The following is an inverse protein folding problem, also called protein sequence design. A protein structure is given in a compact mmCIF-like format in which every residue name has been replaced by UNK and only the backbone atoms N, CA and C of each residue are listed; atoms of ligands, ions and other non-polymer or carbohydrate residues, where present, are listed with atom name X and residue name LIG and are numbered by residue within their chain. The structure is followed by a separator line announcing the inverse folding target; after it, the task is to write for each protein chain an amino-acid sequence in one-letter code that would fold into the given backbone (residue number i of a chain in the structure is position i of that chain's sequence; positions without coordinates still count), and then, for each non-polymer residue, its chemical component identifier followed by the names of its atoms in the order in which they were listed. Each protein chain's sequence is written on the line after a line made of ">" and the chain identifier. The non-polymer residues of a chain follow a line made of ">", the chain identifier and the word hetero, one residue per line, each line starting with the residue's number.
data_IF_274515557926
#
_entry.id   IF_274515557926
#
_cell.length_a   1.000
_cell.length_b   1.000
_cell.length_c   1.000
_cell.angle_alpha   90.00
_cell.angle_beta   90.00
_cell.angle_gamma   90.00
#
_symmetry.space_group_name_H-M   'P 1'
#
loop_
_entity.id
_entity.type
_entity.pdbx_description
1 polymer ?
#
# COMPACT_ATOMS: atom_id res chain seq x y z
N UNK A 1 44.16 20.74 -30.51
CA UNK A 1 43.72 20.03 -29.83
C UNK A 1 43.35 20.72 -28.59
N UNK A 2 42.68 21.56 -28.29
CA UNK A 2 42.95 21.97 -26.36
C UNK A 2 42.85 20.98 -25.57
N UNK A 3 43.12 21.21 -24.60
CA UNK A 3 43.20 20.15 -23.11
C UNK A 3 41.18 20.31 -22.54
N UNK A 4 40.68 21.31 -22.99
CA UNK A 4 39.58 21.65 -22.94
C UNK A 4 38.67 20.44 -23.70
N UNK A 5 39.12 20.34 -24.91
CA UNK A 5 37.62 19.96 -26.08
C UNK A 5 38.50 18.54 -25.25
N UNK A 6 39.33 17.95 -25.22
CA UNK A 6 39.71 16.40 -24.69
C UNK A 6 38.97 16.62 -23.45
N UNK A 7 38.86 16.93 -22.81
CA UNK A 7 37.92 16.57 -21.14
C UNK A 7 36.72 16.68 -21.30
N UNK A 8 36.07 17.63 -22.25
CA UNK A 8 34.79 17.51 -22.83
C UNK A 8 34.75 16.22 -23.13
N UNK A 9 35.26 15.68 -24.40
CA UNK A 9 34.96 14.17 -24.93
C UNK A 9 35.28 13.20 -23.67
N UNK A 10 36.15 13.40 -22.76
CA UNK A 10 36.11 12.25 -22.07
C UNK A 10 35.07 12.00 -20.80
N UNK A 11 34.20 13.74 -20.41
CA UNK A 11 33.01 13.79 -19.68
C UNK A 11 31.80 13.01 -20.68
N UNK A 12 32.05 13.28 -21.83
CA UNK A 12 30.60 12.93 -22.52
C UNK A 12 30.12 11.57 -23.25
N UNK A 13 31.49 11.06 -23.21
CA UNK A 13 31.95 9.36 -22.77
C UNK A 13 31.47 8.49 -21.58
N UNK A 14 32.47 9.21 -21.09
CA UNK A 14 31.69 8.73 -18.92
C UNK A 14 29.89 8.75 -18.91
N UNK A 15 29.59 10.32 -19.31
CA UNK A 15 28.10 9.96 -19.43
C UNK A 15 27.44 8.80 -20.03
N UNK A 16 27.63 8.84 -21.51
CA UNK A 16 27.07 8.20 -22.11
C UNK A 16 27.39 6.29 -21.43
N UNK A 17 28.74 6.08 -20.79
CA UNK A 17 28.48 4.91 -20.55
C UNK A 17 27.34 4.71 -19.09
N UNK A 18 27.60 5.42 -18.21
CA UNK A 18 27.70 5.88 -16.82
C UNK A 18 26.10 5.80 -16.93
N UNK A 19 25.36 6.52 -17.91
CA UNK A 19 23.64 6.27 -18.05
C UNK A 19 23.36 4.59 -18.23
N UNK A 20 23.38 4.37 -18.74
CA UNK A 20 22.62 3.26 -19.83
C UNK A 20 23.18 1.92 -18.56
N UNK A 21 24.26 1.94 -18.00
CA UNK A 21 25.35 0.96 -16.75
C UNK A 21 24.44 1.68 -15.70
N UNK A 22 23.49 2.72 -15.06
CA UNK A 22 22.94 2.96 -14.13
C UNK A 22 21.93 2.08 -14.50
N UNK A 23 21.04 2.80 -15.46
CA UNK A 23 20.21 2.20 -15.91
C UNK A 23 19.55 1.34 -15.60
N UNK A 24 20.61 -0.11 -16.89
CA UNK A 24 20.29 -1.24 -16.56
C UNK A 24 20.36 -2.16 -14.70
N UNK A 25 21.00 -1.30 -14.02
CA UNK A 25 20.81 -1.94 -12.75
C UNK A 25 19.67 -1.56 -11.95
N UNK A 26 18.89 -1.41 -12.55
CA UNK A 26 17.28 -1.00 -12.31
C UNK A 26 17.05 -2.72 -12.08
N UNK A 27 16.70 -3.02 -10.79
CA UNK A 27 16.50 -4.32 -10.70
C UNK A 27 14.72 -4.82 -11.75
N UNK A 28 14.64 -5.62 -12.36
CA UNK A 28 13.42 -5.43 -13.05
C UNK A 28 12.35 -6.08 -11.91
N UNK A 29 11.06 -5.29 -12.28
CA UNK A 29 9.87 -5.87 -11.43
C UNK A 29 9.84 -7.27 -11.48
N UNK A 30 9.96 -8.13 -10.31
CA UNK A 30 9.83 -9.88 -9.67
C UNK A 30 8.15 -9.81 -10.57
N UNK A 31 8.13 -10.50 -11.86
CA UNK A 31 6.71 -10.71 -11.85
C UNK A 31 5.63 -11.75 -11.17
N UNK A 32 6.75 -12.29 -10.38
CA UNK A 32 6.59 -13.43 -9.35
C UNK A 32 5.50 -13.04 -8.05
N UNK A 33 5.38 -11.49 -7.35
CA UNK A 33 4.49 -11.08 -6.87
C UNK A 33 3.68 -11.28 -6.16
N UNK A 34 2.62 -11.14 -7.49
CA UNK A 34 1.56 -11.77 -7.36
C UNK A 34 0.90 -13.15 -7.21
N UNK A 35 1.86 -13.81 -7.87
CA UNK A 35 1.47 -15.31 -7.78
C UNK A 35 1.70 -15.97 -6.25
N UNK A 36 2.73 -15.35 -5.55
CA UNK A 36 3.59 -15.58 -4.44
C UNK A 36 2.29 -15.05 -3.59
N UNK A 37 1.48 -13.85 -3.49
CA UNK A 37 0.80 -13.63 -2.52
C UNK A 37 -0.56 -14.19 -2.88
N UNK A 38 -0.61 -14.61 -3.88
CA UNK A 38 -2.22 -15.58 -4.05
C UNK A 38 -2.06 -16.69 -3.44
N UNK A 39 -1.02 -17.35 -3.73
CA UNK A 39 -0.80 -18.42 -3.35
C UNK A 39 -0.71 -18.57 -1.40
N UNK A 40 -0.18 -17.40 -0.81
CA UNK A 40 -0.05 -17.15 0.31
C UNK A 40 -1.60 -17.11 0.89
N UNK A 41 -2.03 -16.37 0.36
CA UNK A 41 -3.40 -16.09 0.86
C UNK A 41 -4.76 -17.37 1.03
N UNK A 42 -4.17 -18.29 -0.02
CA UNK A 42 -4.67 -19.71 0.08
C UNK A 42 -4.15 -20.10 1.09
N UNK A 43 -3.26 -20.75 1.62
CA UNK A 43 -2.75 -21.14 2.88
C UNK A 43 -2.40 -20.81 4.37
N UNK A 44 -3.32 -19.16 4.35
CA UNK A 44 -3.94 -18.59 5.22
C UNK A 44 -4.90 -18.93 5.25
N UNK A 45 -5.91 -19.69 4.56
CA UNK A 45 -7.53 -19.51 4.63
C UNK A 45 -8.29 -18.84 4.02
N UNK A 46 -7.63 -17.76 3.15
CA UNK A 46 -8.25 -16.91 2.00
C UNK A 46 -8.99 -17.17 0.73
N UNK A 47 -10.45 -17.47 0.59
CA UNK A 47 -10.64 -17.40 -0.97
C UNK A 47 -10.67 -16.49 -1.42
N UNK A 48 -9.62 -16.74 -2.28
CA UNK A 48 -8.85 -15.34 -3.60
C UNK A 48 -9.10 -16.14 -5.34
N UNK A 49 -8.96 -15.28 -5.99
CA UNK A 49 -8.79 -15.66 -7.43
C UNK A 49 -8.04 -14.26 -8.23
N UNK A 50 -7.41 -15.08 -9.40
CA UNK A 50 -6.73 -14.07 -9.97
C UNK A 50 -7.58 -13.58 -10.77
N UNK A 51 -7.33 -12.12 -11.12
CA UNK A 51 -8.46 -11.09 -11.93
C UNK A 51 -7.59 -10.89 -13.29
N UNK A 52 -8.43 -11.08 -14.45
CA UNK A 52 -7.13 -10.96 -15.46
C UNK A 52 -6.55 -9.56 -15.66
N UNK A 53 -5.64 -9.30 -16.13
CA UNK A 53 -4.57 -7.81 -16.47
C UNK A 53 -5.74 -7.14 -17.03
N UNK A 54 -4.91 -5.83 -16.85
CA UNK A 54 -5.76 -5.01 -17.74
C UNK A 54 -7.53 -4.35 -16.80
N UNK A 55 -7.98 -4.82 -15.51
CA UNK A 55 -9.20 -4.53 -15.23
C UNK A 55 -9.01 -3.10 -15.00
N UNK A 56 -10.11 -2.38 -14.88
CA UNK A 56 -9.87 -0.96 -15.17
C UNK A 56 -9.66 -0.56 -13.25
N UNK A 57 -9.87 -1.60 -12.36
CA UNK A 57 -9.37 -1.24 -10.44
C UNK A 57 -7.85 -1.25 -10.27
N UNK A 58 -7.80 -1.63 -11.43
CA UNK A 58 -5.83 -1.69 -11.26
C UNK A 58 -5.11 -0.60 -11.24
N UNK A 59 -6.03 0.55 -11.63
CA UNK A 59 -5.90 1.82 -12.05
C UNK A 59 -6.01 2.70 -11.32
N UNK A 60 -7.01 2.11 -9.89
CA UNK A 60 -7.47 2.98 -9.14
C UNK A 60 -5.80 3.24 -8.26
N UNK A 61 -6.04 4.88 -7.56
CA UNK A 61 -5.11 5.38 -6.81
C UNK A 61 -3.55 5.42 -7.60
N UNK A 62 -3.64 5.13 -8.70
CA UNK A 62 -2.58 5.19 -9.23
C UNK A 62 -2.28 6.51 -10.08
N UNK A 63 -1.30 7.49 -10.30
CA UNK A 63 -0.96 8.49 -10.65
C UNK A 63 0.17 8.42 -12.21
N UNK A 64 -0.04 8.67 -13.30
CA UNK A 64 0.79 8.84 -14.21
C UNK A 64 2.11 9.37 -13.86
N UNK A 65 2.36 10.22 -12.81
CA UNK A 65 3.40 10.74 -12.51
C UNK A 65 4.42 10.05 -11.63
N UNK A 66 3.54 8.97 -10.97
CA UNK A 66 4.17 8.45 -9.71
C UNK A 66 5.44 7.61 -9.62
N UNK A 67 5.43 7.13 -11.17
CA UNK A 67 6.31 5.70 -11.52
C UNK A 67 5.69 4.88 -11.22
N UNK A 68 4.49 4.60 -10.63
CA UNK A 68 3.39 2.89 -10.18
C UNK A 68 3.05 2.61 -11.07
N UNK A 69 3.02 1.49 -11.03
CA UNK A 69 1.96 0.69 -11.75
C UNK A 69 1.63 -0.81 -10.76
N UNK A 70 0.33 -1.14 -11.10
CA UNK A 70 -0.37 -2.35 -10.90
C UNK A 70 0.48 -3.57 -11.00
N UNK A 71 0.59 -4.59 -10.65
CA UNK A 71 0.99 -5.97 -10.89
C UNK A 71 0.41 -6.83 -11.35
N UNK A 72 -1.04 -6.39 -10.88
CA UNK A 72 -2.28 -7.12 -10.93
C UNK A 72 -3.53 -7.08 -9.98
N UNK A 73 -4.56 -7.98 -9.92
CA UNK A 73 -5.70 -7.64 -9.02
C UNK A 73 -6.09 -9.30 -8.57
N UNK A 74 -6.33 -9.53 -7.02
CA UNK A 74 -6.64 -10.49 -6.37
C UNK A 74 -8.26 -10.32 -5.98
N UNK A 75 -9.20 -10.86 -6.67
CA UNK A 75 -10.23 -10.84 -5.80
C UNK A 75 -10.77 -11.61 -4.48
N UNK A 76 -11.10 -11.40 -3.58
CA UNK A 76 -11.62 -11.80 -2.20
C UNK A 76 -12.86 -12.57 -2.49
N UNK A 77 -13.44 -13.10 -1.64
CA UNK A 77 -14.78 -13.95 -1.71
C UNK A 77 -14.98 -13.73 0.46
N UNK A 78 -16.32 -13.85 0.80
CA UNK A 78 -16.55 -13.90 1.85
C UNK A 78 -15.84 -13.02 3.02
N UNK A 79 -15.43 -11.76 2.21
CA UNK A 79 -14.96 -10.96 2.83
C UNK A 79 -15.48 -9.37 3.08
N UNK A 80 -14.70 -8.37 4.06
CA UNK A 80 -15.30 -6.80 4.08
C UNK A 80 -14.08 -6.21 2.70
N UNK A 81 -13.05 -6.68 2.32
CA UNK A 81 -12.04 -6.58 1.71
C UNK A 81 -12.49 -7.12 -0.22
N UNK A 82 -12.64 -6.06 -0.84
CA UNK A 82 -13.43 -7.10 -2.37
C UNK A 82 -12.26 -7.12 -2.95
N UNK A 83 -11.42 -6.92 -3.37
CA UNK A 83 -10.08 -7.04 -3.86
C UNK A 83 -8.58 -6.65 -2.97
N UNK A 84 -7.63 -6.67 -3.66
CA UNK A 84 -6.29 -6.93 -3.27
C UNK A 84 -5.58 -6.14 -4.84
N UNK A 85 -4.99 -5.04 -4.68
CA UNK A 85 -4.30 -4.58 -5.55
C UNK A 85 -3.13 -4.62 -5.51
N UNK A 86 -1.79 -4.84 -5.97
CA UNK A 86 -0.46 -4.88 -6.10
C UNK A 86 0.45 -3.83 -6.59
N UNK A 87 1.24 -2.86 -6.22
CA UNK A 87 1.24 -1.64 -6.86
C UNK A 87 2.92 -1.79 -6.71
N UNK A 88 4.06 -1.73 -7.92
CA UNK A 88 5.24 -1.34 -7.95
C UNK A 88 5.64 -0.09 -8.11
N UNK A 89 6.63 0.54 -7.41
CA UNK A 89 6.74 1.78 -7.17
C UNK A 89 8.50 1.42 -7.85
N UNK A 90 8.39 2.27 -8.68
CA UNK A 90 9.93 2.08 -8.97
C UNK A 90 10.76 3.64 -8.79
N UNK A 91 11.96 3.45 -8.39
CA UNK A 91 12.49 5.30 -7.86
C UNK A 91 13.98 4.61 -8.51
N UNK A 92 15.18 6.26 -8.32
CA UNK A 92 16.47 5.63 -8.50
C UNK A 92 17.11 5.03 -7.29
N UNK A 93 16.27 4.70 -6.51
CA UNK A 93 17.13 3.54 -5.49
C UNK A 93 16.34 2.40 -5.61
N UNK A 94 15.83 2.18 -6.13
CA UNK A 94 15.32 0.33 -6.38
C UNK A 94 13.41 0.31 -6.50
N UNK A 95 13.44 -1.01 -6.39
CA UNK A 95 11.76 -0.87 -6.92
C UNK A 95 11.10 -1.46 -5.36
N UNK A 96 10.14 -1.16 -5.03
CA UNK A 96 9.14 -1.15 -3.80
C UNK A 96 7.63 -1.48 -4.07
N UNK A 97 7.20 -2.65 -3.32
CA UNK A 97 6.03 -3.04 -3.45
C UNK A 97 5.09 -2.66 -2.28
N UNK A 98 3.67 -2.46 -2.65
CA UNK A 98 2.84 -1.94 -1.70
C UNK A 98 1.48 -2.97 -2.13
N UNK A 99 0.61 -3.38 -1.33
CA UNK A 99 -0.69 -3.54 -1.30
C UNK A 99 -1.84 -2.92 -0.70
N UNK A 100 -2.74 -2.57 -1.79
CA UNK A 100 -4.15 -1.75 -0.83
C UNK A 100 -4.80 -2.65 -1.51
N UNK A 101 -4.97 -2.66 -0.76
CA UNK A 101 -6.31 -3.02 -0.01
C UNK A 101 -7.90 -2.55 -0.67
N UNK A 102 -9.00 -2.79 -1.62
CA UNK A 102 -9.82 -2.60 -1.97
C UNK A 102 -10.75 -2.52 -1.81
N UNK A 103 -11.78 -1.65 -0.75
CA UNK A 103 -13.16 -1.29 -0.49
C UNK A 103 -14.00 -0.98 -1.15
N UNK A 104 -15.25 -1.51 -1.48
CA UNK A 104 -16.37 -1.03 -2.33
C UNK A 104 -16.91 0.19 -1.47
N UNK A 105 -17.17 1.06 -1.35
CA UNK A 105 -17.47 2.25 -0.86
C UNK A 105 -18.40 2.79 -1.37
N UNK A 106 -19.76 2.40 -0.60
CA UNK A 106 -21.10 2.97 -1.30
C UNK A 106 -21.32 4.34 -1.25
N UNK A 107 -21.13 4.84 -0.11
CA UNK A 107 -21.45 6.29 0.29
C UNK A 107 -20.28 7.40 -0.16
N UNK A 108 -19.54 6.84 -0.46
CA UNK A 108 -18.22 8.06 -1.14
C UNK A 108 -19.20 8.47 -2.73
N UNK A 109 -19.47 9.72 -2.57
CA UNK A 109 -20.20 10.46 -3.56
C UNK A 109 -19.01 10.98 -3.97
N UNK A 110 -18.51 11.28 -5.65
CA UNK A 110 -17.52 12.49 -5.93
C UNK A 110 -17.61 13.53 -5.30
N UNK A 111 -18.35 14.23 -4.59
CA UNK A 111 -18.75 15.55 -4.27
C UNK A 111 -18.58 15.92 -2.35
N UNK A 112 -17.82 14.57 -1.91
CA UNK A 112 -17.87 14.68 -1.13
C UNK A 112 -16.19 14.82 -0.64
N UNK A 113 -15.72 15.37 0.06
CA UNK A 113 -14.31 15.20 0.84
C UNK A 113 -13.60 15.18 1.65
N UNK A 114 -13.78 13.81 1.51
CA UNK A 114 -13.05 12.78 2.51
C UNK A 114 -11.58 13.27 2.74
N UNK A 115 -11.19 13.60 3.91
CA UNK A 115 -9.85 13.56 4.32
C UNK A 115 -9.40 11.73 4.08
N UNK A 116 -8.24 11.61 4.34
CA UNK A 116 -7.28 10.49 4.22
C UNK A 116 -6.89 10.38 6.04
N UNK A 117 -7.20 9.01 6.00
CA UNK A 117 -7.60 8.47 7.19
C UNK A 117 -6.35 7.58 8.15
N UNK A 118 -5.36 7.93 8.99
CA UNK A 118 -4.30 7.00 9.45
C UNK A 118 -4.28 6.57 10.73
N UNK A 119 -3.62 5.19 10.77
CA UNK A 119 -2.85 5.04 12.13
C UNK A 119 -2.05 5.58 12.68
N UNK A 120 -2.12 6.50 13.94
CA UNK A 120 -1.04 7.29 14.73
C UNK A 120 -0.79 6.69 15.95
N UNK A 121 0.86 6.04 16.14
CA UNK A 121 1.31 5.55 17.38
C UNK A 121 2.00 6.63 18.10
N UNK A 122 1.69 6.65 19.24
CA UNK A 122 2.18 7.38 20.33
C UNK A 122 2.79 6.41 21.15
N UNK A 123 4.33 6.81 21.43
CA UNK A 123 5.21 6.17 22.20
C UNK A 123 5.76 6.86 23.71
N UNK A 124 5.79 6.17 24.48
CA UNK A 124 6.44 7.02 25.90
C UNK A 124 7.43 7.20 25.74
N UNK A 125 7.84 8.80 25.98
CA UNK A 125 9.42 9.10 25.88
C UNK A 125 10.03 8.52 27.23
N UNK A 126 9.57 8.15 28.12
CA UNK A 126 10.09 7.78 29.59
C UNK A 126 10.50 5.90 29.47
N UNK A 127 9.74 5.59 28.99
CA UNK A 127 10.07 3.65 28.51
C UNK A 127 10.48 3.57 27.56
N UNK A 128 11.41 4.24 26.85
CA UNK A 128 12.22 3.44 25.49
C UNK A 128 11.58 3.04 24.24
N UNK A 129 10.51 3.71 23.66
CA UNK A 129 9.88 3.67 22.64
C UNK A 129 8.81 2.73 22.79
N UNK A 130 8.31 2.18 23.99
CA UNK A 130 6.82 1.63 23.54
C UNK A 130 5.65 1.93 23.63
N UNK A 131 5.36 1.40 23.25
CA UNK A 131 3.83 2.14 22.07
C UNK A 131 2.68 1.99 23.47
N UNK A 132 2.37 3.31 24.11
CA UNK A 132 1.29 3.67 25.10
C UNK A 132 0.28 3.96 24.35
N UNK A 133 -0.37 3.95 23.37
CA UNK A 133 -1.50 4.32 22.36
C UNK A 133 -1.79 4.19 21.27
N UNK A 134 -2.77 3.81 20.72
CA UNK A 134 -2.75 3.64 19.01
C UNK A 134 -4.18 4.93 18.87
N UNK A 135 -4.38 5.58 17.75
CA UNK A 135 -5.01 6.59 17.35
C UNK A 135 -5.32 6.73 15.68
N UNK A 136 -6.42 6.55 15.49
CA UNK A 136 -6.80 6.70 14.01
C UNK A 136 -6.97 8.35 13.85
N UNK A 137 -6.61 9.17 12.64
CA UNK A 137 -6.84 10.36 12.84
C UNK A 137 -6.89 10.79 11.27
N UNK A 138 -7.81 11.51 10.95
CA UNK A 138 -8.01 12.13 9.32
C UNK A 138 -9.63 12.57 9.14
N UNK A 139 -10.78 12.08 8.82
CA UNK A 139 -12.11 11.83 8.23
C UNK A 139 -12.48 11.67 9.94
N UNK A 140 -13.26 12.44 10.47
CA UNK A 140 -13.80 12.58 11.68
C UNK A 140 -14.68 11.29 12.17
N UNK A 141 -15.28 10.76 11.41
CA UNK A 141 -16.36 9.91 11.04
C UNK A 141 -15.70 8.50 11.26
N UNK A 142 -15.07 7.98 10.66
CA UNK A 142 -14.26 6.88 10.60
C UNK A 142 -13.05 7.29 11.47
N UNK A 143 -12.67 7.88 11.77
CA UNK A 143 -11.60 8.06 12.73
C UNK A 143 -12.55 7.86 14.33
N UNK A 144 -13.53 7.78 14.62
CA UNK A 144 -14.27 8.03 15.76
C UNK A 144 -14.66 6.03 16.02
N UNK A 145 -15.28 5.84 14.66
CA UNK A 145 -15.58 4.32 14.34
C UNK A 145 -14.37 3.47 14.63
N UNK A 146 -13.42 3.60 14.33
CA UNK A 146 -12.23 3.28 14.41
C UNK A 146 -11.75 3.02 15.17
N UNK A 147 -11.79 4.35 16.46
CA UNK A 147 -11.12 4.30 17.85
C UNK A 147 -12.20 3.86 18.98
N UNK A 148 -13.54 3.80 18.72
CA UNK A 148 -13.77 2.95 19.40
C UNK A 148 -14.51 1.41 19.15
N UNK A 149 -13.90 1.09 18.09
CA UNK A 149 -13.87 -0.74 18.24
C UNK A 149 -12.57 -1.05 19.18
N UNK A 150 -12.91 -1.90 20.20
CA UNK A 150 -11.90 -2.11 21.40
C UNK A 150 -11.53 -3.70 20.10
N UNK A 151 -12.00 -4.13 19.41
CA UNK A 151 -11.47 -5.74 19.25
C UNK A 151 -10.70 -5.14 18.18
N UNK A 152 -10.69 -4.12 16.78
CA UNK A 152 -9.80 -3.56 16.08
C UNK A 152 -8.39 -3.26 16.90
N UNK A 153 -8.78 -2.22 18.01
CA UNK A 153 -7.70 -1.86 19.27
C UNK A 153 -6.97 -2.96 19.48
N UNK A 154 -7.45 -4.21 20.33
CA UNK A 154 -6.90 -5.46 21.14
C UNK A 154 -5.99 -5.77 19.79
N UNK A 155 -6.49 -6.09 18.72
CA UNK A 155 -5.64 -7.00 17.28
C UNK A 155 -4.00 -5.82 17.12
N UNK A 156 -4.71 -4.74 17.00
CA UNK A 156 -3.37 -4.30 16.23
C UNK A 156 -2.20 -4.07 17.44
N UNK A 157 -2.63 -3.79 18.86
CA UNK A 157 -1.57 -4.42 19.73
C UNK A 157 -0.83 -5.32 19.71
N UNK A 158 -1.48 -6.63 19.30
CA UNK A 158 -0.65 -7.86 19.72
C UNK A 158 0.65 -7.07 18.49
N UNK A 159 1.70 -8.30 18.95
CA UNK A 159 3.29 -8.06 18.69
C UNK A 159 3.50 -8.33 17.15
N UNK A 160 2.40 -9.06 16.50
CA UNK A 160 2.54 -9.47 15.48
C UNK A 160 2.35 -8.51 14.22
N UNK A 161 1.19 -7.35 14.50
CA UNK A 161 0.74 -6.00 14.17
C UNK A 161 2.06 -5.18 13.91
N UNK A 162 3.03 -5.14 14.80
CA UNK A 162 4.16 -4.31 15.21
C UNK A 162 4.48 -3.36 13.86
N UNK A 163 4.83 -4.14 12.73
CA UNK A 163 5.74 -3.69 11.28
C UNK A 163 4.64 -2.76 10.45
N UNK A 164 3.34 -2.89 10.89
CA UNK A 164 2.27 -1.72 10.39
C UNK A 164 2.00 -0.42 11.30
N UNK A 165 2.62 -0.36 12.30
CA UNK A 165 2.62 0.84 13.51
C UNK A 165 3.16 1.95 12.68
N UNK A 166 2.14 2.98 11.49
CA UNK A 166 2.77 4.04 10.96
C UNK A 166 2.14 3.68 9.81
N UNK A 167 2.16 2.90 9.05
CA UNK A 167 1.77 2.14 7.56
C UNK A 167 0.92 2.03 7.20
N UNK A 168 -0.29 1.87 7.85
CA UNK A 168 -1.76 1.71 7.26
C UNK A 168 -2.16 2.95 6.64
N UNK A 169 -2.27 3.57 5.74
CA UNK A 169 -3.31 4.73 5.37
C UNK A 169 -4.29 4.04 4.66
N UNK A 170 -5.54 5.14 5.19
CA UNK A 170 -7.16 4.42 4.12
C UNK A 170 -7.07 6.34 3.33
N UNK A 171 -7.01 5.66 2.33
CA UNK A 171 -6.96 6.59 1.31
C UNK A 171 -8.65 6.36 0.09
N UNK A 172 -9.93 7.54 0.56
CA UNK A 172 -10.64 7.08 0.26
C UNK A 172 -10.56 7.93 -1.93
N UNK A 173 -11.04 6.85 -2.67
CA UNK A 173 -11.07 6.84 -4.16
C UNK A 173 -12.33 7.85 -4.74
N UNK A 174 -12.99 9.00 -4.56
CA UNK A 174 -14.36 9.03 -4.70
C UNK A 174 -14.68 8.73 -6.35
N UNK A 175 -13.53 9.20 -7.03
CA UNK A 175 -13.81 8.98 -8.85
C UNK A 175 -13.95 7.49 -9.02
N UNK A 176 -13.58 6.60 -8.09
CA UNK A 176 -13.71 5.20 -8.68
C UNK A 176 -14.57 4.86 -7.93
N UNK A 177 -15.69 5.10 -6.46
CA UNK A 177 -16.32 4.22 -5.51
C UNK A 177 -15.80 3.26 -4.60
N UNK A 178 -14.64 3.05 -4.64
CA UNK A 178 -13.92 2.65 -3.74
C UNK A 178 -12.61 3.69 -2.69
N UNK A 179 -12.82 2.78 -1.61
CA UNK A 179 -11.05 3.38 -0.72
C UNK A 179 -10.29 2.50 -0.61
N UNK A 180 -8.79 2.76 -0.51
CA UNK A 180 -7.88 1.79 -0.16
C UNK A 180 -7.95 1.40 0.88
N UNK A 181 -7.30 0.38 1.83
CA UNK A 181 -6.55 0.45 2.65
C UNK A 181 -4.95 -0.02 1.89
N UNK A 182 -3.88 1.06 2.23
CA UNK A 182 -3.06 1.31 1.53
C UNK A 182 -1.69 0.66 2.40
N UNK A 183 -1.21 -0.69 2.53
CA UNK A 183 0.24 -1.17 3.34
C UNK A 183 1.61 -1.24 2.85
N UNK A 184 2.30 -1.21 3.18
CA UNK A 184 3.88 -1.85 2.35
C UNK A 184 3.48 -3.13 1.83
N UNK A 185 4.35 -3.80 1.36
CA UNK A 185 4.19 -5.60 0.77
C UNK A 185 5.05 -6.24 1.95
N UNK A 186 3.94 -7.09 3.20
CA UNK A 186 4.71 -7.41 3.48
C UNK A 186 3.43 -8.90 3.74
N UNK A 187 3.56 -10.07 3.39
CA UNK A 187 2.86 -11.26 3.85
C UNK A 187 1.87 -10.88 5.33
N UNK A 188 0.73 -10.59 4.97
CA UNK A 188 -0.23 -10.63 6.30
C UNK A 188 -0.46 -11.77 7.22
N UNK A 189 -0.28 -11.96 8.58
CA UNK A 189 -0.40 -13.10 9.44
C UNK A 189 -2.25 -12.64 9.22
N UNK A 190 -2.56 -14.15 9.82
CA UNK A 190 -4.31 -14.12 10.25
C UNK A 190 -4.69 -13.04 10.62
N UNK A 191 -4.21 -12.69 11.92
CA UNK A 191 -4.24 -12.04 12.44
C UNK A 191 -4.48 -10.34 11.94
N UNK A 192 -3.48 -10.08 11.24
CA UNK A 192 -3.41 -8.89 10.15
C UNK A 192 -4.41 -8.65 9.68
N UNK A 193 -4.61 -9.89 8.69
CA UNK A 193 -5.60 -9.87 7.48
C UNK A 193 -7.20 -10.00 8.46
N UNK A 194 -7.43 -9.94 9.26
CA UNK A 194 -8.49 -9.91 9.98
C UNK A 194 -8.57 -8.67 10.22
N UNK A 195 -7.29 -7.97 10.99
CA UNK A 195 -7.50 -6.83 11.70
C UNK A 195 -7.97 -5.55 10.43
N UNK A 196 -7.43 -6.11 9.08
CA UNK A 196 -8.03 -5.38 7.80
C UNK A 196 -8.98 -5.41 7.58
N UNK A 197 -9.93 -6.67 7.40
CA UNK A 197 -11.04 -6.93 7.43
C UNK A 197 -12.18 -6.44 8.25
N UNK A 198 -11.33 -5.73 9.45
CA UNK A 198 -12.30 -5.03 10.59
C UNK A 198 -12.89 -3.34 9.87
N UNK A 199 -11.21 -3.23 9.41
CA UNK A 199 -10.81 -2.12 8.98
C UNK A 199 -12.24 -1.65 7.44
N UNK A 200 -11.74 -2.67 6.94
CA UNK A 200 -13.08 -2.62 5.55
C UNK A 200 -14.47 -2.67 6.03
N UNK A 201 -14.79 -3.43 7.23
CA UNK A 201 -16.01 -3.29 7.89
C UNK A 201 -16.50 -1.27 8.07
N UNK A 202 -15.86 -1.12 8.59
CA UNK A 202 -16.05 0.36 9.68
C UNK A 202 -15.93 1.04 7.68
N UNK A 203 -15.29 0.98 6.86
CA UNK A 203 -15.33 1.53 5.76
C UNK A 203 -16.54 1.54 4.84
N UNK A 204 -17.40 -0.07 4.72
CA UNK A 204 -18.76 -0.40 4.18
C UNK A 204 -19.99 0.11 4.60
N UNK A 205 -19.05 0.44 6.19
CA UNK A 205 -20.63 1.60 6.97
C UNK A 205 -20.56 3.02 6.95
N UNK A 206 -18.99 3.44 6.55
CA UNK A 206 -18.89 5.15 6.62
C UNK A 206 -19.14 6.06 5.82
#
# INVERSE_FOLDING_TARGET
>A
MDLESIISLIIALLVVIALPLAFRRRKKPDPQKREDFYQYLKEIGVKASLVEKGNEREKIGLSRISGQTSEGIIELEDRNIDSINIIIAASQYGTSYFLDYLVKSSNITANRTVKKTRLTVKKSFILWGKVVAMEWKGDKSLAQSLNFDYRLKDRLLQRDVTGLRGSIGILPEPKHGYTRIKTSYSLPSPEVFDALDIIARHIKSW
#
